data_IF_028560016299
#
_entry.id   IF_028560016299
#
_cell.length_a   1.000
_cell.length_b   1.000
_cell.length_c   1.000
_cell.angle_alpha   90.00
_cell.angle_beta   90.00
_cell.angle_gamma   90.00
#
_symmetry.space_group_name_H-M   'P 1'
#
loop_
_entity.id
_entity.type
_entity.pdbx_description
1 polymer ?
#
# COMPACT_ATOMS: atom_id res chain seq x y z
N UNK A 1 7.01 -19.11 0.92
CA UNK A 1 8.24 -19.39 -0.37
C UNK A 1 8.28 -17.95 -0.93
N UNK A 2 9.23 -17.63 -1.65
CA UNK A 2 9.35 -16.88 -2.49
C UNK A 2 9.17 -16.41 -3.65
N UNK A 3 8.92 -18.11 -4.53
CA UNK A 3 8.34 -18.24 -5.63
C UNK A 3 7.41 -19.65 -5.51
N UNK A 4 6.72 -19.29 -6.40
CA UNK A 4 5.45 -20.37 -6.66
C UNK A 4 6.07 -21.63 -7.91
N UNK A 5 7.10 -20.71 -9.18
CA UNK A 5 7.35 -21.17 -9.79
C UNK A 5 9.04 -21.49 -9.80
N UNK A 6 9.47 -22.19 -10.59
CA UNK A 6 10.87 -22.79 -10.67
C UNK A 6 11.55 -21.13 -10.87
N UNK A 7 12.40 -20.45 -10.01
CA UNK A 7 13.38 -19.59 -9.79
C UNK A 7 13.83 -19.51 -11.17
N UNK A 8 14.28 -20.36 -11.97
CA UNK A 8 15.41 -20.41 -13.36
C UNK A 8 14.15 -20.01 -14.74
N UNK A 9 13.03 -20.53 -14.00
CA UNK A 9 11.65 -20.02 -15.24
C UNK A 9 11.71 -18.61 -15.44
N UNK A 10 11.81 -17.49 -14.36
CA UNK A 10 11.46 -16.17 -14.33
C UNK A 10 12.24 -15.43 -15.12
N UNK A 11 11.75 -14.72 -15.67
CA UNK A 11 12.62 -13.18 -16.19
C UNK A 11 13.00 -12.66 -15.01
N UNK A 12 13.69 -11.59 -14.68
CA UNK A 12 14.69 -11.01 -13.97
C UNK A 12 13.18 -9.76 -13.55
N UNK A 13 12.75 -9.45 -14.54
CA UNK A 13 11.17 -8.48 -13.92
C UNK A 13 10.61 -9.00 -13.27
N UNK A 14 9.94 -10.61 -13.47
CA UNK A 14 8.83 -10.81 -12.58
C UNK A 14 9.80 -11.22 -11.07
N UNK A 15 10.68 -11.75 -11.08
CA UNK A 15 11.70 -12.02 -10.40
C UNK A 15 11.41 -10.73 -9.23
N UNK A 16 11.73 -10.09 -9.34
CA UNK A 16 11.78 -8.57 -8.70
C UNK A 16 10.50 -7.78 -8.29
N UNK A 17 9.79 -8.17 -9.20
CA UNK A 17 8.17 -7.91 -8.68
C UNK A 17 7.52 -9.06 -7.77
N UNK A 18 8.32 -10.61 -7.83
CA UNK A 18 7.63 -11.49 -6.74
C UNK A 18 8.56 -11.35 -5.45
N UNK A 19 9.51 -10.38 -5.40
CA UNK A 19 10.73 -10.00 -4.43
C UNK A 19 9.34 -9.02 -4.04
N UNK A 20 8.88 -7.58 -4.60
CA UNK A 20 8.50 -6.48 -3.84
C UNK A 20 6.92 -6.92 -3.53
N UNK A 21 6.25 -7.44 -3.92
CA UNK A 21 5.13 -8.12 -3.77
C UNK A 21 5.01 -9.57 -2.24
N UNK A 22 6.31 -9.85 -2.02
CA UNK A 22 6.33 -11.07 -1.12
C UNK A 22 6.54 -10.05 0.26
N UNK A 23 7.77 -9.16 0.21
CA UNK A 23 7.99 -8.39 1.19
C UNK A 23 6.34 -7.28 1.46
N UNK A 24 6.01 -6.70 0.67
CA UNK A 24 4.50 -6.01 0.84
C UNK A 24 3.24 -7.02 1.79
N UNK A 25 3.42 -8.27 1.40
CA UNK A 25 3.10 -9.48 2.17
C UNK A 25 3.45 -9.50 3.49
N UNK A 26 4.57 -9.22 3.92
CA UNK A 26 5.45 -9.35 5.44
C UNK A 26 4.74 -8.01 5.98
N UNK A 27 5.20 -6.79 5.46
CA UNK A 27 4.86 -6.01 6.37
C UNK A 27 3.54 -5.61 6.54
N UNK A 28 2.20 -5.91 5.74
CA UNK A 28 0.84 -6.01 6.36
C UNK A 28 0.62 -7.29 7.44
N UNK A 29 1.07 -8.48 7.02
CA UNK A 29 1.42 -9.08 8.23
C UNK A 29 1.46 -8.80 9.63
N UNK A 30 3.10 -8.09 9.11
CA UNK A 30 3.60 -7.66 10.71
C UNK A 30 2.79 -6.35 11.40
N UNK A 31 2.00 -5.54 10.47
CA UNK A 31 1.26 -4.69 11.07
C UNK A 31 0.12 -5.22 11.88
N UNK A 32 -0.69 -6.38 11.06
CA UNK A 32 -1.88 -7.40 11.47
C UNK A 32 -1.80 -7.52 13.04
N UNK A 33 -0.06 -8.45 12.75
CA UNK A 33 0.29 -9.10 14.04
C UNK A 33 0.27 -7.80 15.16
N UNK A 34 1.42 -6.56 15.19
CA UNK A 34 1.39 -5.91 15.98
C UNK A 34 -0.06 -5.28 16.26
N UNK A 35 -0.75 -4.79 15.53
CA UNK A 35 -2.10 -4.34 16.41
C UNK A 35 -2.62 -5.29 17.07
N UNK A 36 -3.21 -6.14 16.65
CA UNK A 36 -3.46 -7.40 17.65
C UNK A 36 -3.04 -7.33 19.09
N UNK A 37 -1.33 -7.38 19.04
CA UNK A 37 -0.47 -7.43 20.34
C UNK A 37 -0.70 -6.19 21.35
N UNK A 38 -0.68 -5.06 20.54
CA UNK A 38 -1.05 -3.84 20.80
C UNK A 38 -2.41 -3.48 21.91
N UNK A 39 -3.22 -4.19 21.09
CA UNK A 39 -4.15 -4.26 21.91
C UNK A 39 -4.51 -5.22 22.98
N UNK A 40 -3.71 -6.30 22.77
CA UNK A 40 -3.73 -7.43 24.56
C UNK A 40 -2.92 -7.13 24.96
N UNK A 41 -1.77 -6.91 24.91
CA UNK A 41 -0.78 -6.69 26.16
C UNK A 41 -1.03 -5.55 27.28
N UNK A 42 -0.40 -6.10 28.29
CA UNK A 42 -1.07 -5.40 29.98
C UNK A 42 0.25 -4.47 29.66
N UNK A 43 1.24 -4.84 29.17
CA UNK A 43 2.68 -4.33 29.66
C UNK A 43 3.21 -2.62 28.80
N UNK A 44 2.68 -1.80 29.55
CA UNK A 44 3.13 -0.48 28.97
C UNK A 44 4.21 -0.28 27.89
N UNK A 45 5.37 -0.39 28.08
CA UNK A 45 6.91 -0.19 27.66
C UNK A 45 6.55 -1.20 26.44
N UNK A 46 6.08 -2.20 26.77
CA UNK A 46 6.11 -3.37 25.26
C UNK A 46 4.72 -2.67 23.96
N UNK A 47 3.87 -2.24 24.88
CA UNK A 47 2.98 -1.55 24.07
C UNK A 47 3.21 -0.06 22.74
N UNK A 48 4.14 0.23 23.43
CA UNK A 48 4.58 1.52 23.33
C UNK A 48 5.61 1.12 21.81
N UNK A 49 6.20 0.39 22.28
CA UNK A 49 7.22 0.08 21.41
C UNK A 49 6.39 -1.25 19.72
N UNK A 50 5.44 -1.93 20.41
CA UNK A 50 4.99 -2.72 19.37
C UNK A 50 4.49 -1.65 18.26
N UNK A 51 3.65 -0.16 19.24
CA UNK A 51 2.91 0.46 18.20
C UNK A 51 3.61 0.95 17.34
N UNK A 52 4.66 1.82 17.90
CA UNK A 52 6.07 2.09 17.16
C UNK A 52 6.43 1.34 15.86
N UNK A 53 6.78 0.21 16.42
CA UNK A 53 7.24 -0.39 14.92
C UNK A 53 5.91 -0.83 14.02
N UNK A 54 4.70 -0.93 14.57
CA UNK A 54 3.38 -1.35 13.51
C UNK A 54 3.74 -0.28 12.19
N UNK A 55 3.90 1.44 13.00
CA UNK A 55 3.42 2.25 12.35
C UNK A 55 4.80 2.30 11.30
N UNK A 56 5.84 2.08 11.92
CA UNK A 56 7.22 2.04 10.85
C UNK A 56 6.86 1.32 9.67
N UNK A 57 5.85 -0.21 10.09
CA UNK A 57 5.85 -1.05 8.95
C UNK A 57 4.80 -0.78 7.98
N UNK A 58 3.97 0.24 8.15
CA UNK A 58 3.56 0.90 7.30
C UNK A 58 3.94 1.85 6.45
N UNK A 59 5.00 2.73 6.54
CA UNK A 59 5.95 3.14 5.54
C UNK A 59 7.09 2.18 4.87
N UNK A 60 7.13 1.00 5.26
CA UNK A 60 7.95 0.26 4.43
C UNK A 60 7.02 -0.31 3.45
N UNK A 61 5.39 -0.47 3.67
CA UNK A 61 4.70 -1.01 2.76
C UNK A 61 4.27 -0.11 1.39
N UNK A 62 4.09 1.22 2.42
CA UNK A 62 3.42 2.21 1.54
C UNK A 62 5.25 2.44 0.35
N UNK A 63 6.72 2.39 0.77
CA UNK A 63 7.48 2.42 0.04
C UNK A 63 7.55 1.05 -1.00
N UNK A 64 7.07 0.53 -0.93
CA UNK A 64 6.94 -1.19 -1.42
C UNK A 64 5.79 -1.28 -2.91
N UNK A 65 4.58 -0.28 -2.46
CA UNK A 65 3.58 -0.08 -3.04
C UNK A 65 4.11 0.92 -4.06
N UNK A 66 4.94 2.06 -3.98
CA UNK A 66 5.43 2.76 -4.77
C UNK A 66 6.37 2.28 -5.62
N UNK A 67 7.05 1.01 -5.32
CA UNK A 67 8.13 0.54 -6.46
C UNK A 67 7.08 -0.08 -7.28
N UNK A 68 6.34 -0.63 -6.81
CA UNK A 68 5.21 -2.14 -7.75
C UNK A 68 4.66 -0.89 -8.83
N UNK A 69 3.95 0.37 -8.21
CA UNK A 69 3.47 1.31 -9.22
C UNK A 69 4.10 2.11 -9.94
N UNK A 70 5.52 1.59 -10.18
CA UNK A 70 6.77 1.93 -11.01
C UNK A 70 6.96 0.77 -11.95
N UNK A 71 6.80 -0.29 -11.74
CA UNK A 71 7.59 -1.56 -11.89
C UNK A 71 6.88 -2.65 -12.44
N UNK A 72 5.18 -2.37 -12.47
CA UNK A 72 4.23 -3.69 -12.25
C UNK A 72 3.03 -3.04 -13.40
N UNK A 73 2.65 -3.07 -14.37
CA UNK A 73 1.44 -2.44 -15.38
C UNK A 73 0.27 -2.79 -14.52
N UNK A 74 -0.36 -1.70 -14.73
CA UNK A 74 -1.38 -1.81 -13.76
C UNK A 74 -2.12 -0.97 -12.51
N UNK A 75 -0.65 -0.82 -11.91
CA UNK A 75 -1.03 -0.62 -10.76
C UNK A 75 -0.96 0.52 -10.46
N UNK A 76 -0.46 1.45 -11.27
CA UNK A 76 -0.78 3.00 -11.93
C UNK A 76 -2.09 3.60 -11.98
N UNK A 77 -2.82 2.65 -12.36
CA UNK A 77 -4.16 2.94 -13.03
C UNK A 77 -4.94 2.58 -11.78
N UNK A 78 -4.79 1.57 -11.44
CA UNK A 78 -5.73 1.34 -10.25
C UNK A 78 -5.24 1.76 -8.78
N UNK A 79 -4.41 2.54 -8.43
CA UNK A 79 -3.80 3.29 -7.74
C UNK A 79 -4.40 4.80 -7.61
N UNK A 80 -4.28 5.51 -8.53
CA UNK A 80 -4.86 6.71 -9.11
C UNK A 80 -6.37 6.58 -9.05
N UNK A 81 -6.86 5.55 -9.54
CA UNK A 81 -8.22 5.39 -9.90
C UNK A 81 -9.10 5.82 -7.69
N UNK A 82 -8.39 4.69 -6.99
CA UNK A 82 -9.32 4.94 -6.01
C UNK A 82 -8.79 5.04 -4.75
N UNK A 83 -6.97 5.59 -4.37
CA UNK A 83 -6.47 6.04 -3.60
C UNK A 83 -6.73 7.75 -4.12
N UNK A 84 -6.62 8.72 -2.43
CA UNK A 84 -6.92 9.88 -2.25
C UNK A 84 -8.20 10.61 -2.46
N UNK A 85 -9.18 9.33 -2.74
CA UNK A 85 -10.49 10.01 -3.09
C UNK A 85 -11.52 9.59 -2.01
N UNK A 86 -13.24 10.48 -1.97
CA UNK A 86 -13.72 10.13 -0.68
C UNK A 86 -15.18 9.34 -1.41
N UNK A 87 -15.29 8.67 -2.39
CA UNK A 87 -16.11 8.49 -3.33
C UNK A 87 -16.32 7.22 -2.70
N UNK A 88 -17.68 6.16 -2.60
CA UNK A 88 -17.41 4.71 -1.89
C UNK A 88 -16.83 4.01 -3.36
N UNK A 89 -16.18 3.35 -2.40
CA UNK A 89 -14.90 2.29 -3.03
C UNK A 89 -15.33 1.36 -4.26
N UNK A 90 -16.73 1.29 -3.90
CA UNK A 90 -17.82 0.12 -4.98
C UNK A 90 -18.15 0.15 -6.31
N UNK A 91 -17.84 1.87 -6.88
CA UNK A 91 -18.27 2.65 -7.56
C UNK A 91 -17.16 3.05 -8.31
N UNK A 92 -15.88 2.61 -8.12
CA UNK A 92 -14.68 2.82 -8.97
C UNK A 92 -14.73 3.22 -10.15
N UNK A 93 -14.97 2.58 -11.34
CA UNK A 93 -15.19 2.90 -12.97
C UNK A 93 -16.31 3.71 -13.14
N UNK A 94 -17.32 4.46 -12.45
CA UNK A 94 -18.11 5.28 -13.08
C UNK A 94 -17.84 6.45 -12.33
N UNK A 95 -17.18 6.91 -11.56
CA UNK A 95 -16.66 8.15 -10.45
C UNK A 95 -15.64 9.11 -10.55
N UNK A 96 -15.37 9.06 -11.47
CA UNK A 96 -13.99 9.97 -11.77
C UNK A 96 -14.27 11.20 -12.39
N UNK A 97 -15.67 12.28 -12.47
CA UNK A 97 -15.47 13.28 -12.35
C UNK A 97 -14.08 14.35 -12.30
N UNK A 98 -13.47 14.88 -13.14
CA UNK A 98 -12.77 16.21 -12.81
C UNK A 98 -12.86 17.03 -11.80
N UNK A 99 -11.84 17.12 -11.03
CA UNK A 99 -12.14 18.10 -9.99
C UNK A 99 -11.95 19.44 -10.95
N UNK A 100 -13.23 20.22 -11.06
CA UNK A 100 -13.56 21.41 -11.58
C UNK A 100 -12.66 22.53 -11.11
N UNK A 101 -12.11 23.31 -11.70
CA UNK A 101 -11.29 24.35 -11.26
C UNK A 101 -12.12 25.49 -10.70
N UNK A 102 -12.29 26.05 -9.40
CA UNK A 102 -12.61 26.88 -9.01
C UNK A 102 -12.16 28.06 -9.31
N UNK A 103 -12.86 28.49 -10.66
CA UNK A 103 -12.29 29.85 -11.30
C UNK A 103 -12.73 31.50 -10.37
N UNK A 104 -11.34 31.49 -9.69
CA UNK A 104 -11.48 32.83 -9.08
C UNK A 104 -10.69 34.15 -9.70
N UNK A 105 -11.84 34.16 -10.92
CA UNK A 105 -10.87 35.29 -12.23
C UNK A 105 -12.56 36.46 -12.20
N UNK A 106 -12.22 37.54 -11.38
CA UNK A 106 -12.95 38.71 -11.60
C UNK A 106 -13.40 39.37 -10.74
N UNK A 107 -13.00 39.81 -9.73
CA UNK A 107 -13.44 40.73 -8.76
C UNK A 107 -12.11 43.00 -9.31
N UNK A 108 -13.17 43.02 -10.32
CA UNK A 108 -13.14 44.95 -10.63
C UNK A 108 -13.53 45.51 -9.42
#
# INVERSE_FOLDING_TARGET
>A
MQFTEPAETLDQRVADQAKALKSLMEEIEAVNYYNQRVATTPDQELKALLAHNRDEEIEHAAMLVEWLRRNMDKWDEELRTYLFTTAPLTHGESGAAPASDLGVGGLK
#
